data_IF_730909367869
#
_entry.id   IF_730909367869
#
_cell.length_a   1.000
_cell.length_b   1.000
_cell.length_c   1.000
_cell.angle_alpha   90.00
_cell.angle_beta   90.00
_cell.angle_gamma   90.00
#
_symmetry.space_group_name_H-M   'P 1'
#
loop_
_entity.id
_entity.type
_entity.pdbx_description
1 polymer ?
#
# COMPACT_ATOMS: atom_id res chain seq x y z
N UNK A 1 8.98 9.59 41.61
CA UNK A 1 8.55 8.33 41.41
C UNK A 1 9.95 7.61 40.05
N UNK A 2 10.22 6.50 40.67
CA UNK A 2 11.11 5.88 39.84
C UNK A 2 10.76 5.56 38.56
N UNK A 3 12.18 4.85 37.92
CA UNK A 3 12.35 5.08 36.61
C UNK A 3 10.57 3.85 35.79
N UNK A 4 10.76 3.09 36.96
CA UNK A 4 9.63 2.08 36.65
C UNK A 4 8.23 2.84 36.96
N UNK A 5 7.65 3.83 38.05
CA UNK A 5 6.81 4.46 38.02
C UNK A 5 6.55 5.23 36.72
N UNK A 6 7.60 6.13 36.29
CA UNK A 6 7.33 7.19 35.36
C UNK A 6 7.31 5.52 34.39
N UNK A 7 7.79 5.30 33.58
CA UNK A 7 7.76 4.27 32.59
C UNK A 7 5.83 3.82 32.51
N UNK A 8 5.61 3.29 33.65
CA UNK A 8 3.72 2.95 33.56
C UNK A 8 2.84 4.01 33.76
N UNK A 9 3.57 5.06 34.39
CA UNK A 9 2.38 5.98 33.94
C UNK A 9 2.70 7.41 32.89
N UNK A 10 3.57 7.48 32.56
CA UNK A 10 4.15 8.28 31.31
C UNK A 10 5.25 7.93 30.29
N UNK A 11 4.76 6.92 29.59
CA UNK A 11 5.64 5.81 29.27
C UNK A 11 6.34 6.82 27.55
N UNK A 12 5.81 7.44 27.13
CA UNK A 12 5.46 8.28 25.90
C UNK A 12 6.27 9.13 26.17
N UNK A 13 6.65 10.11 27.48
CA UNK A 13 7.01 10.84 27.80
C UNK A 13 8.97 10.36 27.74
N UNK A 14 8.96 9.26 28.83
CA UNK A 14 10.05 8.62 28.52
C UNK A 14 10.73 7.88 27.68
N UNK A 15 10.11 7.28 26.57
CA UNK A 15 10.25 6.92 25.11
C UNK A 15 10.84 7.77 24.26
N UNK A 16 10.21 9.08 24.68
CA UNK A 16 10.62 10.43 23.44
C UNK A 16 12.07 10.48 23.64
N UNK A 17 12.67 10.12 24.84
CA UNK A 17 14.08 10.74 24.95
C UNK A 17 15.47 9.53 25.35
N UNK A 18 14.73 8.17 25.32
CA UNK A 18 15.34 7.16 25.11
C UNK A 18 15.45 6.66 23.92
N UNK A 19 16.58 6.23 23.34
CA UNK A 19 17.23 5.45 21.60
C UNK A 19 17.04 3.93 22.50
N UNK A 20 16.08 3.26 22.14
CA UNK A 20 15.99 1.58 22.25
C UNK A 20 16.75 0.95 20.95
N UNK A 21 18.27 0.67 21.61
CA UNK A 21 18.63 -0.15 20.46
C UNK A 21 18.17 -1.59 20.64
N UNK A 22 18.29 -2.23 19.17
CA UNK A 22 18.12 -4.00 19.31
C UNK A 22 19.54 -4.61 19.29
N UNK A 23 19.75 -5.17 20.07
CA UNK A 23 21.19 -5.50 20.36
C UNK A 23 21.55 -7.05 19.26
N UNK A 24 22.66 -7.28 19.01
CA UNK A 24 23.22 -8.12 18.57
C UNK A 24 22.78 -9.39 18.63
N UNK A 25 22.87 -10.76 17.36
CA UNK A 25 21.93 -11.41 17.59
C UNK A 25 22.63 -12.34 19.10
N UNK A 26 23.43 -12.63 18.92
CA UNK A 26 24.16 -13.08 20.43
C UNK A 26 23.95 -12.41 21.57
N UNK A 27 23.46 -11.41 22.06
CA UNK A 27 22.29 -11.09 22.98
C UNK A 27 20.92 -10.51 22.80
N UNK A 28 20.62 -11.08 21.43
CA UNK A 28 19.10 -11.06 21.30
C UNK A 28 18.70 -12.05 21.69
N UNK A 29 19.33 -12.93 20.81
CA UNK A 29 18.77 -14.71 20.40
C UNK A 29 18.23 -15.16 21.52
N UNK A 30 19.24 -15.12 22.66
CA UNK A 30 19.22 -15.97 24.50
C UNK A 30 17.97 -15.31 25.04
N UNK A 31 17.81 -13.76 24.78
CA UNK A 31 17.09 -13.35 25.55
C UNK A 31 15.54 -13.57 25.23
N UNK A 32 15.23 -13.83 24.23
CA UNK A 32 13.93 -13.72 23.18
C UNK A 32 13.57 -15.56 23.34
N UNK A 33 14.50 -16.12 23.56
CA UNK A 33 14.43 -18.08 23.78
C UNK A 33 14.16 -17.82 25.09
N UNK A 34 14.65 -17.16 26.27
CA UNK A 34 13.98 -17.03 27.78
C UNK A 34 12.36 -17.01 27.51
N UNK A 35 12.41 -15.42 26.72
CA UNK A 35 10.74 -15.58 26.88
C UNK A 35 9.85 -16.59 26.30
N UNK A 36 10.22 -16.83 24.77
CA UNK A 36 9.55 -17.92 24.21
C UNK A 36 9.29 -19.37 24.99
N UNK A 37 10.29 -19.54 25.91
CA UNK A 37 10.46 -20.62 26.81
C UNK A 37 9.51 -20.46 28.24
N UNK A 38 9.94 -19.18 28.83
CA UNK A 38 8.88 -18.78 29.62
C UNK A 38 7.50 -19.18 29.46
N UNK A 39 7.06 -18.48 28.48
CA UNK A 39 5.94 -18.48 28.60
C UNK A 39 4.98 -19.45 27.30
N UNK A 40 5.65 -20.03 26.65
CA UNK A 40 5.13 -21.04 25.55
C UNK A 40 4.55 -21.82 26.11
N UNK A 41 5.15 -22.67 27.25
CA UNK A 41 4.06 -23.71 28.10
C UNK A 41 3.22 -23.55 29.22
N UNK A 42 2.93 -21.67 29.31
CA UNK A 42 1.89 -21.92 30.45
C UNK A 42 0.37 -21.96 29.44
N UNK A 43 -0.32 -22.45 30.10
CA UNK A 43 -1.33 -23.09 29.90
C UNK A 43 -2.78 -21.51 29.66
N UNK A 44 -3.25 -21.17 28.81
CA UNK A 44 -4.22 -20.38 28.27
C UNK A 44 -5.30 -20.84 29.49
N UNK A 45 -6.22 -19.79 30.19
CA UNK A 45 -6.87 -19.61 31.10
C UNK A 45 -8.33 -20.35 30.98
N UNK A 46 -8.61 -20.06 29.69
CA UNK A 46 -10.15 -20.45 29.04
C UNK A 46 -9.86 -22.33 28.39
N UNK A 47 -8.82 -22.53 27.96
CA UNK A 47 -9.24 -23.71 26.94
C UNK A 47 -7.85 -24.37 27.35
N UNK A 48 -7.24 -24.30 28.47
CA UNK A 48 -6.29 -24.71 29.33
C UNK A 48 -5.69 -25.52 28.66
N UNK A 49 -4.92 -25.10 27.60
CA UNK A 49 -4.27 -25.59 26.17
C UNK A 49 -2.65 -24.83 26.44
N UNK A 50 -1.35 -25.33 26.30
CA UNK A 50 -0.33 -24.69 26.64
C UNK A 50 -1.06 -23.95 25.14
N UNK A 51 0.20 -21.95 25.44
CA UNK A 51 0.11 -21.12 24.99
C UNK A 51 0.52 -21.34 23.50
N UNK A 52 1.59 -22.16 23.35
CA UNK A 52 2.28 -22.65 22.15
C UNK A 52 1.91 -24.13 21.96
N UNK A 53 1.07 -24.05 20.63
CA UNK A 53 1.03 -25.57 19.80
C UNK A 53 2.20 -26.05 19.39
N UNK A 54 2.50 -26.95 18.49
CA UNK A 54 3.43 -27.77 17.65
C UNK A 54 3.87 -26.71 16.11
N UNK A 55 2.90 -26.02 16.08
CA UNK A 55 3.21 -25.17 15.00
C UNK A 55 3.74 -23.73 15.08
N UNK A 56 3.41 -23.10 16.54
CA UNK A 56 3.92 -21.76 17.16
C UNK A 56 5.23 -22.24 17.54
N UNK A 57 5.66 -22.91 18.09
CA UNK A 57 6.95 -23.46 18.34
C UNK A 57 7.96 -23.33 16.95
N UNK A 58 6.74 -24.17 16.19
CA UNK A 58 7.96 -24.13 14.92
C UNK A 58 8.36 -22.64 14.57
N UNK A 59 7.16 -21.92 14.50
CA UNK A 59 7.69 -20.27 14.14
C UNK A 59 8.71 -19.19 14.99
N UNK A 60 8.16 -19.78 16.81
CA UNK A 60 8.88 -19.62 17.37
C UNK A 60 10.67 -20.13 17.10
N UNK A 61 10.74 -21.70 16.40
CA UNK A 61 12.35 -21.96 15.84
C UNK A 61 12.74 -21.12 14.84
N UNK A 62 11.61 -20.68 13.93
CA UNK A 62 12.29 -19.98 12.81
C UNK A 62 12.68 -18.39 13.03
N UNK A 63 11.94 -17.70 13.79
CA UNK A 63 12.36 -16.43 14.17
C UNK A 63 13.28 -16.71 14.53
N UNK A 64 13.68 -17.23 16.00
CA UNK A 64 15.35 -17.57 16.71
C UNK A 64 16.15 -17.94 15.92
N UNK A 65 16.31 -18.63 14.12
CA UNK A 65 17.18 -18.14 13.52
C UNK A 65 17.23 -17.58 13.08
N UNK A 66 16.03 -16.36 12.47
CA UNK A 66 16.50 -14.99 11.43
C UNK A 66 16.99 -14.02 12.32
N UNK A 67 17.00 -14.65 13.96
CA UNK A 67 17.13 -13.58 14.84
C UNK A 67 18.66 -13.81 14.31
N UNK A 68 19.14 -14.88 14.77
CA UNK A 68 20.80 -15.32 14.47
C UNK A 68 21.55 -15.45 13.19
N UNK A 69 20.49 -15.19 12.28
CA UNK A 69 20.98 -14.36 10.90
C UNK A 69 21.07 -12.86 11.12
N UNK A 70 20.83 -12.16 12.06
CA UNK A 70 20.65 -10.85 12.02
C UNK A 70 20.21 -10.20 11.60
N UNK A 71 19.08 -10.33 11.18
CA UNK A 71 17.75 -9.88 10.19
C UNK A 71 16.65 -8.81 11.59
N UNK A 72 17.24 -9.14 12.68
CA UNK A 72 16.39 -8.14 13.59
C UNK A 72 17.13 -6.70 14.17
N UNK A 73 18.71 -7.64 14.09
CA UNK A 73 19.36 -6.84 15.18
C UNK A 73 19.59 -5.24 14.16
N UNK A 74 20.01 -4.37 15.09
CA UNK A 74 20.82 -2.64 14.41
C UNK A 74 21.92 -3.26 13.73
N UNK A 75 21.99 -2.59 12.41
CA UNK A 75 23.49 -3.33 11.73
C UNK A 75 24.22 -2.22 12.65
N UNK A 76 25.42 -2.71 12.45
CA UNK A 76 26.98 -1.77 12.84
C UNK A 76 26.91 -0.40 12.01
N UNK A 77 27.05 0.86 12.63
CA UNK A 77 27.18 2.29 12.03
C UNK A 77 26.11 3.04 11.85
N UNK A 78 24.69 2.16 11.98
CA UNK A 78 23.67 3.30 11.93
C UNK A 78 22.92 3.76 12.97
N UNK A 79 22.73 4.98 13.17
CA UNK A 79 21.80 5.63 13.99
C UNK A 79 20.00 5.72 13.35
N UNK A 80 18.94 4.90 14.06
CA UNK A 80 17.73 4.60 13.30
C UNK A 80 17.60 6.47 14.53
N UNK A 81 18.31 7.25 15.41
CA UNK A 81 17.84 8.25 15.87
C UNK A 81 17.97 9.59 15.86
N UNK A 82 17.31 10.50 15.84
CA UNK A 82 17.60 11.76 15.07
C UNK A 82 17.03 12.56 16.53
N UNK A 83 18.12 13.57 16.59
CA UNK A 83 18.04 14.22 17.86
C UNK A 83 16.63 15.74 17.04
N UNK A 84 15.80 15.49 17.83
CA UNK A 84 14.94 16.84 17.25
C UNK A 84 15.24 18.29 18.43
N UNK A 85 15.15 17.54 19.24
CA UNK A 85 15.10 19.06 19.94
C UNK A 85 16.09 18.87 21.62
N UNK A 86 16.11 19.44 22.44
CA UNK A 86 16.71 19.43 24.31
C UNK A 86 15.32 20.38 24.29
N UNK A 87 14.56 19.75 25.55
CA UNK A 87 13.30 20.23 26.10
C UNK A 87 14.07 21.19 27.40
N UNK A 88 12.66 21.67 27.93
CA UNK A 88 12.99 22.70 29.25
C UNK A 88 13.97 21.76 30.06
N UNK A 89 14.08 20.61 30.77
CA UNK A 89 15.19 20.17 31.73
C UNK A 89 16.34 20.08 31.17
N UNK A 90 16.59 20.38 29.80
CA UNK A 90 18.04 19.92 29.21
C UNK A 90 17.92 18.41 28.71
N UNK A 91 17.18 17.93 28.10
CA UNK A 91 17.16 16.48 27.97
C UNK A 91 16.60 16.47 26.43
N UNK A 92 17.54 15.77 26.33
CA UNK A 92 17.42 15.24 24.48
C UNK A 92 16.26 14.40 23.74
N UNK A 93 15.08 15.14 22.90
CA UNK A 93 14.44 14.37 22.32
C UNK A 93 14.61 13.95 20.84
N UNK A 94 14.21 12.38 21.15
CA UNK A 94 14.90 11.82 19.60
C UNK A 94 13.41 11.35 18.96
N UNK A 95 13.54 11.67 17.36
CA UNK A 95 12.78 10.94 16.39
C UNK A 95 13.28 9.99 16.50
N UNK A 96 12.65 8.81 16.22
CA UNK A 96 12.71 7.45 15.67
C UNK A 96 12.66 7.23 14.29
N UNK A 97 13.70 6.83 13.38
CA UNK A 97 12.84 6.61 11.92
C UNK A 97 12.66 5.17 11.81
N UNK A 98 12.94 4.18 12.61
CA UNK A 98 12.56 2.81 12.23
C UNK A 98 10.70 2.88 12.58
N UNK A 99 10.24 2.60 11.17
CA UNK A 99 8.73 2.19 11.08
C UNK A 99 7.93 1.70 12.49
N UNK A 100 7.03 2.51 12.73
CA UNK A 100 6.47 1.39 13.49
C UNK A 100 5.70 0.36 12.61
N UNK A 101 5.33 -1.18 13.51
CA UNK A 101 5.18 -1.61 12.55
C UNK A 101 3.65 -1.74 13.21
N UNK A 102 3.24 -1.07 11.44
CA UNK A 102 1.43 -0.85 11.36
C UNK A 102 1.13 -1.66 10.65
N UNK A 103 1.12 -3.43 11.20
CA UNK A 103 0.45 -3.84 10.96
C UNK A 103 -1.15 -3.89 10.68
N UNK A 104 -1.84 -2.63 11.66
CA UNK A 104 -2.76 -2.19 11.47
C UNK A 104 -3.02 -1.14 11.61
N UNK A 105 -2.65 0.40 12.63
CA UNK A 105 -2.94 1.26 12.91
C UNK A 105 -2.45 2.67 12.15
N UNK A 106 -2.44 2.18 10.72
CA UNK A 106 -1.48 3.50 9.66
C UNK A 106 -2.40 4.01 9.08
N UNK A 107 -1.56 4.11 7.83
CA UNK A 107 -2.46 5.23 6.29
C UNK A 107 -3.39 3.27 5.94
N UNK A 108 -3.06 2.34 6.04
CA UNK A 108 -3.43 0.91 5.63
C UNK A 108 -4.87 0.73 6.15
N UNK A 109 -5.20 0.87 7.65
CA UNK A 109 -6.17 1.00 8.47
C UNK A 109 -7.02 1.88 7.78
N UNK A 110 -6.67 3.13 8.16
CA UNK A 110 -7.37 4.43 7.73
C UNK A 110 -7.96 4.05 6.38
N UNK A 111 -7.34 3.90 5.34
CA UNK A 111 -7.37 3.58 4.27
C UNK A 111 -8.80 2.26 3.91
N UNK A 112 -8.41 1.46 4.69
CA UNK A 112 -9.32 -0.11 4.74
C UNK A 112 -10.87 0.91 5.27
N UNK A 113 -10.76 1.62 6.56
CA UNK A 113 -11.91 1.92 6.92
C UNK A 113 -12.56 2.57 6.42
N UNK A 114 -11.81 3.82 6.43
CA UNK A 114 -12.80 4.81 4.99
C UNK A 114 -13.42 4.53 3.74
N UNK A 115 -12.55 3.39 2.75
CA UNK A 115 -13.04 2.89 1.69
C UNK A 115 -14.17 2.13 1.99
N UNK A 116 -14.12 1.07 2.87
CA UNK A 116 -14.82 0.17 3.23
C UNK A 116 -16.19 1.05 3.65
N UNK A 117 -16.42 2.03 4.74
CA UNK A 117 -17.64 2.52 4.40
C UNK A 117 -18.46 3.33 3.42
N UNK A 118 -17.90 3.53 2.24
CA UNK A 118 -17.97 4.59 1.47
C UNK A 118 -18.51 3.72 0.09
N UNK A 119 -18.14 2.25 0.11
CA UNK A 119 -18.57 1.22 -0.78
C UNK A 119 -17.46 1.66 -2.29
N UNK A 120 -16.26 2.56 -2.16
CA UNK A 120 -15.76 2.93 -2.76
C UNK A 120 -15.83 2.83 -4.37
N UNK A 121 -15.74 3.30 -5.56
CA UNK A 121 -15.53 2.85 -6.74
C UNK A 121 -14.01 2.60 -6.67
N UNK A 122 -13.70 1.91 -7.55
CA UNK A 122 -12.29 2.04 -8.40
C UNK A 122 -11.58 3.48 -8.33
N UNK A 123 -12.28 4.41 -9.24
CA UNK A 123 -12.06 5.79 -9.85
C UNK A 123 -11.99 6.73 -7.92
N UNK A 124 -12.90 6.33 -7.44
CA UNK A 124 -12.81 7.31 -6.28
C UNK A 124 -11.96 6.85 -5.23
N UNK A 125 -11.29 5.79 -5.54
CA UNK A 125 -10.46 5.13 -4.64
C UNK A 125 -8.82 5.78 -5.05
N UNK A 126 -8.60 5.92 -6.48
CA UNK A 126 -7.53 6.17 -6.98
C UNK A 126 -7.47 7.48 -6.28
N UNK A 127 -8.88 8.55 -6.46
CA UNK A 127 -8.51 10.01 -6.40
C UNK A 127 -7.93 10.17 -4.80
N UNK A 128 -9.02 9.49 -3.93
CA UNK A 128 -9.10 9.89 -2.47
C UNK A 128 -7.23 9.84 -2.55
N UNK A 129 -6.67 8.31 -2.68
CA UNK A 129 -5.32 8.28 -2.17
C UNK A 129 -4.64 9.27 -2.92
N UNK A 130 -4.38 9.66 -4.17
CA UNK A 130 -3.72 10.75 -4.78
C UNK A 130 -4.11 12.28 -4.29
N UNK A 131 -5.47 12.32 -3.69
CA UNK A 131 -5.33 13.85 -2.73
C UNK A 131 -4.83 13.56 -1.75
N UNK A 132 -4.86 11.98 -0.54
CA UNK A 132 -4.10 11.89 0.19
C UNK A 132 -2.75 12.14 0.18
N UNK A 133 -2.00 11.58 -0.62
CA UNK A 133 -0.53 11.80 -0.45
C UNK A 133 -0.14 12.83 -1.28
N UNK A 134 -0.97 13.77 -1.70
CA UNK A 134 -0.92 15.11 -1.96
C UNK A 134 -0.05 16.02 -0.71
N UNK A 135 -1.73 16.13 0.04
CA UNK A 135 -1.88 16.42 1.47
C UNK A 135 -0.63 15.70 2.01
N UNK A 136 -0.31 14.65 2.39
CA UNK A 136 0.42 14.35 3.10
C UNK A 136 2.44 14.31 3.02
N UNK A 137 2.14 14.51 1.32
CA UNK A 137 3.97 14.97 0.93
C UNK A 137 3.74 16.60 1.31
N UNK A 138 3.06 17.44 1.21
CA UNK A 138 2.81 19.13 1.51
C UNK A 138 2.90 19.18 3.54
N UNK A 139 2.15 18.03 4.05
CA UNK A 139 2.51 18.46 5.59
C UNK A 139 3.77 18.03 5.68
N UNK A 140 4.40 17.07 5.42
CA UNK A 140 5.57 16.09 5.56
C UNK A 140 6.71 17.28 4.82
N UNK A 141 6.78 18.37 4.18
CA UNK A 141 7.58 19.24 3.67
C UNK A 141 8.31 19.90 4.81
N UNK A 142 8.21 19.71 6.14
CA UNK A 142 8.36 20.82 6.89
C UNK A 142 9.57 19.66 7.40
N UNK A 143 9.78 18.08 7.32
CA UNK A 143 10.83 17.41 7.47
C UNK A 143 11.97 17.43 6.74
N UNK A 144 11.36 18.09 5.76
CA UNK A 144 12.86 18.66 4.51
C UNK A 144 13.09 19.70 4.45
N UNK A 145 12.27 20.57 4.54
CA UNK A 145 12.75 22.15 4.64
C UNK A 145 12.27 22.50 6.58
N UNK A 146 12.13 22.21 7.13
CA UNK A 146 12.46 22.61 8.37
C UNK A 146 11.39 23.56 9.03
N UNK A 147 10.22 24.08 8.04
CA UNK A 147 9.20 24.83 7.82
C UNK A 147 7.71 24.23 7.66
N UNK A 148 6.97 24.11 8.20
CA UNK A 148 5.29 23.58 8.26
C UNK A 148 5.22 24.19 6.42
N UNK A 149 3.97 24.08 5.99
CA UNK A 149 3.43 24.15 4.71
C UNK A 149 2.38 25.15 5.45
N UNK A 150 2.79 26.20 4.77
CA UNK A 150 1.67 27.35 5.00
C UNK A 150 0.94 27.66 3.57
N UNK A 151 0.04 26.96 3.55
CA UNK A 151 -0.59 27.38 2.08
C UNK A 151 -1.81 26.43 1.71
N UNK A 152 -2.62 26.48 0.84
CA UNK A 152 -4.03 26.12 0.30
C UNK A 152 -3.87 24.76 0.11
N UNK A 153 -4.20 23.47 0.26
CA UNK A 153 -4.50 22.07 -0.65
C UNK A 153 -4.95 21.98 -1.68
N UNK A 154 -5.26 23.27 -2.54
CA UNK A 154 -5.87 23.31 -3.41
C UNK A 154 -5.07 23.53 -4.67
N UNK A 155 -4.26 21.93 -5.08
CA UNK A 155 -3.12 22.56 -6.33
C UNK A 155 -3.99 23.01 -7.52
N UNK A 156 -5.27 23.45 -8.21
CA UNK A 156 -5.56 24.00 -8.77
C UNK A 156 -5.72 25.48 -8.72
N UNK A 157 -5.97 25.93 -7.80
CA UNK A 157 -6.29 27.30 -6.75
C UNK A 157 -4.47 28.01 -7.03
N UNK A 158 -3.48 26.95 -6.41
CA UNK A 158 -2.37 27.26 -6.04
C UNK A 158 -1.85 27.83 -7.89
N UNK A 159 -1.53 26.38 -8.74
CA UNK A 159 -1.12 26.79 -10.07
C UNK A 159 -1.91 27.90 -10.81
N UNK A 160 -3.42 28.38 -10.55
CA UNK A 160 -3.74 29.26 -11.05
C UNK A 160 -3.03 31.07 -10.17
N UNK A 161 -2.63 30.60 -8.97
CA UNK A 161 -2.40 32.14 -8.54
C UNK A 161 -0.59 32.33 -8.86
N UNK A 162 0.36 30.84 -8.86
CA UNK A 162 1.72 30.99 -9.26
C UNK A 162 1.81 31.43 -10.54
N UNK A 163 0.47 31.16 -11.73
CA UNK A 163 0.30 31.84 -12.66
C UNK A 163 0.10 32.93 -12.98
N UNK A 164 -0.64 33.60 -11.99
CA UNK A 164 -1.33 35.25 -11.74
C UNK A 164 0.50 35.69 -11.67
N UNK A 165 1.39 35.65 -10.42
CA UNK A 165 2.15 36.33 -10.16
C UNK A 165 3.30 36.29 -11.19
N UNK A 166 3.61 35.12 -11.55
CA UNK A 166 3.90 35.33 -12.89
C UNK A 166 4.24 36.62 -13.96
N UNK A 167 3.08 36.76 -14.37
CA UNK A 167 2.45 38.18 -15.11
C UNK A 167 2.29 38.78 -14.66
N UNK A 168 2.81 39.08 -12.89
CA UNK A 168 2.06 40.41 -12.82
C UNK A 168 3.49 41.30 -11.58
N UNK A 169 4.70 40.52 -12.02
CA UNK A 169 6.09 40.42 -11.12
C UNK A 169 6.70 41.75 -12.21
N UNK A 170 6.22 41.95 -13.04
CA UNK A 170 6.61 43.27 -13.29
C UNK A 170 5.95 44.72 -12.83
N UNK A 171 4.54 44.52 -12.38
CA UNK A 171 4.42 45.22 -11.78
C UNK A 171 3.91 45.63 -10.19
N UNK A 172 3.77 44.95 -9.85
CA UNK A 172 4.00 44.36 -8.30
C UNK A 172 4.86 43.30 -8.04
N UNK A 173 5.85 44.07 -6.87
CA UNK A 173 6.41 43.41 -6.30
C UNK A 173 6.17 42.10 -5.70
N UNK A 174 6.33 40.87 -6.20
CA UNK A 174 5.82 39.81 -5.09
C UNK A 174 6.37 38.97 -3.63
N UNK A 175 6.07 39.17 -2.84
CA UNK A 175 6.53 38.46 -2.04
C UNK A 175 5.58 37.02 -1.80
N UNK A 176 6.64 36.51 -2.69
CA UNK A 176 6.75 34.79 -3.30
C UNK A 176 6.60 33.83 -1.99
N UNK A 177 7.28 34.50 -0.61
CA UNK A 177 7.51 33.91 0.83
C UNK A 177 5.86 33.98 1.67
N UNK A 178 5.48 35.01 1.42
CA UNK A 178 3.98 35.70 2.16
C UNK A 178 2.84 34.77 1.97
N UNK A 179 2.87 34.37 0.53
CA UNK A 179 1.95 33.18 -0.12
C UNK A 179 2.42 31.99 -0.38
N UNK A 180 3.46 31.63 0.02
CA UNK A 180 3.95 30.12 0.51
C UNK A 180 4.28 29.42 -0.89
N UNK A 181 4.54 30.14 -2.15
CA UNK A 181 4.78 30.15 -3.19
C UNK A 181 5.98 29.74 -3.38
N UNK A 182 6.99 30.24 -2.61
CA UNK A 182 8.66 30.50 -3.21
C UNK A 182 9.24 28.52 -3.30
N UNK A 183 8.45 27.48 -3.16
CA UNK A 183 8.82 26.04 -3.31
C UNK A 183 8.21 25.98 -4.22
N UNK A 184 6.73 26.20 -4.56
CA UNK A 184 5.99 25.87 -5.57
C UNK A 184 6.18 25.71 -6.80
N UNK A 185 6.52 24.59 -7.51
CA UNK A 185 6.74 24.22 -8.77
C UNK A 185 4.86 23.90 -9.67
N UNK A 186 4.71 24.87 -10.27
CA UNK A 186 3.45 24.83 -10.87
C UNK A 186 3.47 23.73 -11.99
N UNK A 187 2.62 22.51 -11.64
CA UNK A 187 2.24 21.23 -12.36
C UNK A 187 1.91 21.78 -13.82
N UNK A 188 1.42 22.56 -14.00
CA UNK A 188 0.49 22.88 -15.43
C UNK A 188 1.85 23.41 -16.29
N UNK A 189 3.13 23.84 -15.89
CA UNK A 189 4.25 24.09 -16.72
C UNK A 189 5.27 23.18 -17.26
N UNK A 190 4.43 21.94 -16.76
CA UNK A 190 5.61 20.60 -17.41
C UNK A 190 4.56 19.39 -18.27
N UNK A 191 5.02 18.83 -19.16
CA UNK A 191 4.53 18.04 -19.95
C UNK A 191 4.11 16.81 -18.71
N UNK A 192 2.57 16.63 -18.84
CA UNK A 192 2.13 15.05 -18.24
C UNK A 192 3.33 13.98 -18.55
N UNK A 193 3.52 13.36 -17.02
CA UNK A 193 4.47 12.14 -17.20
C UNK A 193 4.00 10.91 -17.65
N UNK A 194 4.58 10.17 -18.75
CA UNK A 194 4.34 8.79 -19.28
C UNK A 194 3.95 7.62 -18.19
N UNK A 195 4.79 7.55 -17.20
CA UNK A 195 4.38 6.84 -16.16
C UNK A 195 2.96 6.67 -15.68
N UNK A 196 2.39 5.16 -15.56
CA UNK A 196 1.45 5.74 -14.62
C UNK A 196 1.23 5.03 -13.40
N UNK A 197 0.67 4.95 -12.36
CA UNK A 197 0.73 4.58 -10.75
C UNK A 197 -0.78 4.00 -10.96
N UNK A 198 -0.72 3.14 -9.75
CA UNK A 198 -2.19 2.80 -9.66
C UNK A 198 -2.55 1.32 -10.23
N UNK A 199 -3.46 1.46 -10.93
CA UNK A 199 -4.14 0.73 -11.48
C UNK A 199 -3.36 0.64 -12.80
N UNK A 200 -2.61 -0.48 -13.29
CA UNK A 200 -1.50 -0.41 -14.15
C UNK A 200 -2.34 -1.01 -15.49
N UNK A 201 -1.98 -0.92 -16.67
CA UNK A 201 -2.51 -1.41 -17.98
C UNK A 201 -1.85 -3.13 -17.91
N UNK A 202 -2.69 -3.65 -18.66
CA UNK A 202 -2.25 -5.07 -19.24
C UNK A 202 -0.93 -5.07 -20.28
N UNK A 203 -0.05 -5.33 -20.44
CA UNK A 203 0.96 -5.34 -21.77
C UNK A 203 0.40 -6.14 -22.73
N UNK A 204 0.67 -5.22 -24.30
CA UNK A 204 0.15 -5.61 -24.82
C UNK A 204 0.31 -6.93 -25.27
N UNK A 205 1.37 -8.19 -25.23
CA UNK A 205 1.64 -9.40 -25.27
C UNK A 205 1.01 -9.82 -24.14
N UNK A 206 0.38 -9.93 -23.04
CA UNK A 206 -0.19 -10.18 -22.35
C UNK A 206 -1.72 -10.45 -22.21
N UNK A 207 -2.31 -9.11 -23.37
CA UNK A 207 -3.62 -9.18 -23.79
C UNK A 207 -3.72 -10.11 -24.75
N UNK A 208 -3.23 -10.01 -25.76
CA UNK A 208 -2.91 -11.08 -27.18
C UNK A 208 -2.84 -12.62 -26.70
N UNK A 209 -2.19 -12.91 -25.31
CA UNK A 209 -1.60 -13.78 -24.83
C UNK A 209 -3.30 -14.72 -24.23
N UNK A 210 -3.53 -13.56 -23.54
CA UNK A 210 -4.81 -14.14 -23.22
C UNK A 210 -6.54 -14.09 -23.73
N UNK A 211 -6.11 -13.34 -24.78
CA UNK A 211 -7.42 -12.95 -25.79
C UNK A 211 -8.17 -11.99 -25.38
N UNK A 212 -7.71 -11.18 -24.91
CA UNK A 212 -8.17 -9.61 -24.56
C UNK A 212 -7.67 -8.87 -25.34
N UNK A 213 -8.97 -7.89 -25.69
CA UNK A 213 -9.10 -7.09 -26.29
C UNK A 213 -8.59 -5.64 -26.10
N UNK A 214 -8.02 -4.37 -27.12
CA UNK A 214 -7.94 -2.91 -26.07
C UNK A 214 -8.86 -2.44 -25.80
N UNK A 215 -9.32 -2.00 -24.65
CA UNK A 215 -9.72 -0.64 -24.90
C UNK A 215 -10.32 0.32 -25.76
N UNK A 216 -11.62 0.74 -26.03
CA UNK A 216 -12.12 1.46 -26.95
C UNK A 216 -13.55 2.21 -26.46
N UNK A 217 -13.37 3.30 -26.81
CA UNK A 217 -14.28 4.21 -26.03
C UNK A 217 -15.85 4.04 -26.87
N UNK A 218 -15.92 4.36 -28.28
CA UNK A 218 -16.93 3.73 -28.77
C UNK A 218 -17.67 2.75 -27.86
N UNK A 219 -17.40 1.86 -28.31
CA UNK A 219 -17.55 0.15 -28.15
C UNK A 219 -18.23 0.83 -26.00
N UNK A 220 -17.34 0.57 -25.32
CA UNK A 220 -17.90 1.32 -23.85
C UNK A 220 -18.96 1.87 -23.92
N UNK A 221 -18.87 2.92 -24.67
CA UNK A 221 -20.65 4.38 -24.27
C UNK A 221 -21.31 3.65 -25.45
N UNK A 222 -21.34 2.89 -26.71
CA UNK A 222 -22.27 2.17 -27.34
C UNK A 222 -23.11 0.82 -26.60
N UNK A 223 -22.34 0.16 -25.88
CA UNK A 223 -22.51 -1.38 -25.10
C UNK A 223 -22.81 -0.37 -23.60
N UNK A 224 -22.71 0.56 -22.96
CA UNK A 224 -22.93 1.08 -21.73
C UNK A 224 -22.36 -0.48 -20.54
N UNK A 225 -20.81 -0.35 -20.88
CA UNK A 225 -20.24 -1.20 -20.35
C UNK A 225 -20.03 -1.23 -19.02
N UNK A 226 -19.87 -1.95 -17.62
CA UNK A 226 -20.39 -1.60 -16.64
C UNK A 226 -18.42 -1.57 -16.17
N UNK A 227 -17.62 -0.81 -15.16
CA UNK A 227 -16.70 -0.75 -14.41
C UNK A 227 -15.42 -0.02 -16.12
N UNK A 228 -16.48 1.10 -16.74
CA UNK A 228 -15.29 1.36 -17.84
C UNK A 228 -14.30 2.30 -17.47
N UNK A 229 -14.02 2.92 -16.24
CA UNK A 229 -12.93 3.17 -16.18
C UNK A 229 -11.84 2.34 -15.55
N UNK A 230 -12.37 1.30 -14.47
CA UNK A 230 -11.05 -0.36 -14.75
C UNK A 230 -10.68 -0.18 -16.10
N UNK A 231 -11.25 -0.56 -16.65
CA UNK A 231 -10.76 -1.43 -18.06
C UNK A 231 -10.24 -0.63 -19.21
N UNK A 232 -10.75 1.58 -19.07
CA UNK A 232 -9.66 1.93 -19.33
C UNK A 232 -8.53 2.28 -18.97
N UNK A 233 -8.12 2.13 -17.33
CA UNK A 233 -7.01 2.21 -16.74
C UNK A 233 -5.52 0.61 -17.02
N UNK A 234 -6.96 -0.41 -17.56
CA UNK A 234 -6.52 -1.45 -17.74
C UNK A 234 -5.87 -1.98 -19.01
N UNK A 235 -6.37 -0.78 -19.97
CA UNK A 235 -5.94 -0.55 -21.47
C UNK A 235 -6.83 -2.13 -22.24
N UNK A 236 -8.22 -2.39 -21.43
CA UNK A 236 -8.85 -3.84 -22.14
C UNK A 236 -10.42 -3.12 -22.42
N UNK A 237 -10.92 -3.61 -23.11
CA UNK A 237 -11.97 -4.00 -23.89
C UNK A 237 -13.42 -3.94 -23.20
N UNK A 238 -13.09 -4.75 -22.02
CA UNK A 238 -14.11 -4.83 -20.92
C UNK A 238 -13.06 -4.85 -19.34
N UNK A 239 -13.34 -4.38 -18.71
CA UNK A 239 -12.81 -4.86 -17.33
C UNK A 239 -12.30 -6.06 -16.84
N UNK A 240 -11.38 -6.29 -16.32
CA UNK A 240 -10.60 -7.68 -15.79
C UNK A 240 -10.83 -7.74 -14.04
N UNK A 241 -11.83 -8.62 -13.87
CA UNK A 241 -12.34 -8.12 -12.50
C UNK A 241 -12.53 -10.45 -11.73
N UNK A 242 -12.45 -10.47 -10.19
CA UNK A 242 -12.50 -11.62 -10.04
C UNK A 242 -14.01 -12.00 -10.55
N UNK A 243 -14.03 -13.71 -9.64
CA UNK A 243 -15.42 -14.12 -10.67
C UNK A 243 -16.76 -13.91 -9.53
N UNK A 244 -17.37 -12.65 -9.79
CA UNK A 244 -18.40 -11.94 -8.86
C UNK A 244 -20.29 -12.59 -9.42
N UNK A 245 -20.11 -12.28 -10.82
CA UNK A 245 -21.66 -12.28 -11.56
C UNK A 245 -22.50 -14.23 -11.10
N UNK A 246 -23.90 -13.80 -11.36
CA UNK A 246 -24.20 -15.08 -11.25
C UNK A 246 -24.32 -15.77 -12.41
N UNK A 247 -24.08 -15.01 -13.73
CA UNK A 247 -23.74 -15.37 -15.12
C UNK A 247 -22.27 -15.69 -15.04
N UNK A 248 -21.36 -15.31 -14.72
CA UNK A 248 -20.09 -15.52 -14.64
C UNK A 248 -19.50 -16.83 -13.67
N UNK A 249 -20.55 -17.16 -12.14
CA UNK A 249 -20.32 -18.71 -11.65
C UNK A 249 -20.64 -19.65 -12.49
N UNK A 250 -22.17 -19.05 -13.22
CA UNK A 250 -22.65 -19.95 -14.10
C UNK A 250 -21.65 -20.85 -15.64
N UNK A 251 -21.02 -19.63 -16.21
CA UNK A 251 -20.05 -20.25 -17.00
C UNK A 251 -19.01 -21.02 -16.55
N UNK A 252 -18.46 -20.66 -15.56
CA UNK A 252 -17.38 -21.21 -14.64
C UNK A 252 -17.57 -22.40 -14.62
N UNK A 253 -18.42 -22.90 -13.72
CA UNK A 253 -19.66 -24.42 -13.55
C UNK A 253 -19.14 -24.61 -15.02
N UNK A 254 -19.94 -24.42 -15.92
CA UNK A 254 -19.84 -25.07 -17.21
C UNK A 254 -18.63 -25.12 -17.93
N UNK A 255 -17.93 -24.18 -18.07
CA UNK A 255 -16.47 -24.24 -18.72
C UNK A 255 -15.83 -25.35 -17.46
N UNK A 256 -15.76 -25.62 -16.24
CA UNK A 256 -15.26 -26.91 -15.71
C UNK A 256 -16.00 -27.83 -15.46
N UNK A 257 -17.07 -27.95 -15.64
CA UNK A 257 -17.78 -29.61 -16.02
C UNK A 257 -17.12 -29.97 -17.79
N UNK A 258 -17.31 -29.17 -18.67
CA UNK A 258 -16.62 -29.78 -19.87
C UNK A 258 -14.94 -29.70 -19.58
N UNK A 259 -14.51 -30.03 -18.64
CA UNK A 259 -13.23 -30.62 -18.55
C UNK A 259 -12.50 -31.22 -18.90
N UNK A 260 -13.47 -32.13 -19.66
CA UNK A 260 -13.00 -33.55 -20.82
C UNK A 260 -12.58 -32.95 -21.68
N UNK A 261 -11.25 -33.25 -22.29
CA UNK A 261 -10.33 -32.62 -23.16
C UNK A 261 -9.15 -31.07 -23.48
N UNK A 262 -10.27 -30.18 -23.76
CA UNK A 262 -8.82 -29.27 -23.80
C UNK A 262 -8.67 -28.38 -22.55
N UNK A 263 -9.18 -28.09 -21.99
CA UNK A 263 -8.75 -27.53 -20.67
C UNK A 263 -8.22 -29.00 -19.49
N UNK A 264 -7.75 -29.84 -20.06
CA UNK A 264 -6.92 -31.11 -19.35
C UNK A 264 -6.02 -30.49 -19.10
N UNK A 265 -5.06 -30.16 -17.76
CA UNK A 265 -3.53 -30.25 -17.76
C UNK A 265 -3.23 -31.83 -17.10
N UNK A 266 -1.75 -31.77 -17.56
CA UNK A 266 -1.25 -33.15 -16.56
C UNK A 266 -1.58 -33.08 -14.63
N UNK A 267 -1.68 -32.18 -14.40
CA UNK A 267 -2.27 -31.92 -12.70
C UNK A 267 -3.34 -31.52 -12.56
N UNK A 268 -3.34 -29.87 -12.86
CA UNK A 268 -4.46 -29.08 -12.89
C UNK A 268 -5.18 -28.40 -14.69
N UNK A 269 -6.34 -27.66 -14.79
CA UNK A 269 -6.93 -27.44 -15.78
C UNK A 269 -5.77 -26.04 -16.27
N UNK A 270 -5.38 -26.15 -18.06
CA UNK A 270 -4.50 -25.18 -18.46
C UNK A 270 -5.42 -23.65 -18.02
N UNK A 271 -5.25 -23.34 -17.21
CA UNK A 271 -5.50 -21.73 -17.04
C UNK A 271 -5.51 -20.79 -18.14
N UNK A 272 -4.61 -20.97 -19.44
CA UNK A 272 -4.61 -19.88 -19.78
C UNK A 272 -5.95 -20.31 -21.17
N UNK A 273 -5.77 -21.87 -21.54
CA UNK A 273 -6.74 -22.16 -22.61
C UNK A 273 -8.54 -21.95 -22.10
N UNK A 274 -8.20 -21.56 -20.94
CA UNK A 274 -9.52 -21.44 -20.41
C UNK A 274 -9.80 -20.27 -19.92
N UNK A 275 -8.70 -19.18 -19.68
CA UNK A 275 -9.22 -18.05 -20.00
C UNK A 275 -9.13 -17.12 -21.53
N UNK A 276 -8.98 -18.12 -22.41
CA UNK A 276 -9.02 -17.62 -23.69
C UNK A 276 -11.10 -17.90 -24.58
N UNK A 277 -11.16 -18.88 -23.63
CA UNK A 277 -12.69 -19.30 -24.01
C UNK A 277 -13.31 -18.32 -23.15
N UNK A 278 -13.09 -18.31 -21.97
CA UNK A 278 -13.89 -17.20 -21.15
C UNK A 278 -13.86 -15.76 -21.58
N UNK A 279 -12.93 -15.59 -22.36
CA UNK A 279 -12.53 -13.61 -22.92
C UNK A 279 -13.90 -14.37 -23.90
N UNK A 280 -13.99 -15.18 -24.76
CA UNK A 280 -15.10 -14.91 -25.82
C UNK A 280 -16.43 -14.23 -25.81
N UNK A 281 -16.48 -14.75 -23.88
CA UNK A 281 -18.04 -14.38 -23.94
C UNK A 281 -18.13 -13.55 -23.25
N UNK A 282 -17.08 -12.60 -22.64
CA UNK A 282 -16.82 -11.47 -22.05
C UNK A 282 -17.65 -9.99 -22.64
N UNK A 283 -18.82 -9.63 -22.47
CA UNK A 283 -19.72 -8.49 -22.55
C UNK A 283 -19.41 -7.02 -22.07
N UNK A 284 -18.47 -7.16 -20.85
CA UNK A 284 -18.78 -6.13 -19.97
C UNK A 284 -20.00 -5.53 -19.49
N UNK A 285 -20.85 -6.34 -18.70
CA UNK A 285 -22.34 -6.17 -18.71
C UNK A 285 -22.17 -6.84 -17.08
N UNK A 286 -22.16 -8.25 -17.95
CA UNK A 286 -22.34 -9.57 -17.03
C UNK A 286 -21.00 -10.08 -16.61
N UNK A 287 -20.59 -10.29 -17.71
CA UNK A 287 -19.37 -11.42 -17.56
C UNK A 287 -18.06 -10.40 -18.31
N UNK A 288 -17.18 -10.51 -17.23
CA UNK A 288 -15.82 -9.66 -17.62
C UNK A 288 -14.71 -10.51 -18.08
N UNK A 289 -13.57 -9.99 -18.11
CA UNK A 289 -11.96 -10.49 -18.25
C UNK A 289 -11.73 -11.32 -17.60
N UNK A 290 -11.11 -12.12 -17.65
CA UNK A 290 -10.55 -13.30 -15.94
C UNK A 290 -9.05 -12.98 -16.51
N UNK A 291 -8.03 -13.29 -15.54
CA UNK A 291 -6.40 -13.72 -15.74
C UNK A 291 -6.15 -15.60 -15.75
N UNK A 292 -4.93 -15.92 -15.95
CA UNK A 292 -4.62 -17.22 -16.06
C UNK A 292 -4.32 -17.58 -14.24
N UNK A 293 -4.42 -17.26 -13.16
CA UNK A 293 -4.98 -17.47 -12.30
C UNK A 293 -5.88 -16.76 -11.43
N UNK A 294 -7.15 -17.02 -11.53
CA UNK A 294 -8.28 -16.97 -11.21
C UNK A 294 -8.20 -17.38 -9.75
N UNK A 295 -7.83 -15.75 -9.38
CA UNK A 295 -7.74 -16.27 -7.85
C UNK A 295 -9.24 -16.14 -7.30
N UNK A 296 -8.96 -17.23 -5.79
CA UNK A 296 -10.37 -17.89 -5.40
C UNK A 296 -10.45 -16.56 -4.13
N UNK A 297 -11.57 -16.01 -4.87
CA UNK A 297 -12.79 -14.30 -3.82
C UNK A 297 -11.47 -13.24 -3.13
N UNK A 298 -10.50 -13.21 -2.81
CA UNK A 298 -9.62 -12.82 -2.21
C UNK A 298 -8.54 -12.03 -2.39
N UNK A 299 -8.96 -12.07 -3.56
CA UNK A 299 -7.53 -10.78 -4.50
C UNK A 299 -7.57 -9.48 -4.24
N UNK A 300 -8.73 -9.11 -4.63
CA UNK A 300 -8.98 -7.51 -4.86
C UNK A 300 -9.08 -6.99 -3.51
N UNK A 301 -8.66 -7.62 -2.19
CA UNK A 301 -8.33 -6.59 -1.29
C UNK A 301 -6.82 -6.41 -1.71
N UNK A 302 -6.53 -4.80 -2.27
CA UNK A 302 -5.62 -4.24 -2.85
C UNK A 302 -4.35 -5.14 -2.94
N UNK A 303 -4.17 -5.37 -4.35
CA UNK A 303 -2.98 -5.54 -5.04
C UNK A 303 -2.94 -4.21 -5.16
N UNK A 304 -2.04 -3.49 -4.56
CA UNK A 304 -0.78 -2.36 -4.19
C UNK A 304 -0.29 -2.91 -4.55
N UNK A 305 0.55 -3.60 -5.62
CA UNK A 305 2.09 -4.30 -5.35
C UNK A 305 2.10 -2.66 -5.50
N UNK A 306 3.08 -2.33 -4.39
CA UNK A 306 4.22 -1.56 -4.41
C UNK A 306 5.64 -2.50 -5.11
N UNK A 307 5.94 -2.63 -5.97
CA UNK A 307 7.18 -3.10 -6.19
C UNK A 307 7.79 -2.05 -6.17
N UNK A 308 9.16 -2.80 -4.75
CA UNK A 308 10.01 -2.47 -4.56
C UNK A 308 10.82 -2.04 -5.71
N UNK A 309 10.98 -0.38 -5.69
CA UNK A 309 12.42 -0.01 -6.51
C UNK A 309 12.42 1.48 -6.70
N UNK A 310 12.30 1.87 -4.87
CA UNK A 310 12.69 2.96 -4.34
C UNK A 310 13.44 2.45 -3.85
N UNK A 311 15.12 2.36 -3.95
CA UNK A 311 16.02 2.80 -2.91
C UNK A 311 17.16 2.34 -3.81
N UNK A 312 17.61 2.57 -4.83
CA UNK A 312 18.55 2.83 -5.10
C UNK A 312 19.03 3.82 -6.98
N UNK A 313 19.44 5.24 -5.63
CA UNK A 313 20.00 6.07 -5.79
C UNK A 313 20.75 6.61 -4.77
#
# INVERSE_FOLDING_TARGET
>A
MSFQQMVLAHSDWVWQRVKRLVPPPETLAPRVAEVLQTYGPLKDAVTGQPLFNDSSWDKARAIIENIKMGYYSDPPGYSFYALVRTDKYGLDVYRCSRGTNNVEGGIHQNIIRRFGSFNASPRLTVNLLRDYTLTHNLEASENRTGRPYLGSHDIWTRNRIARLMDITTDVIEPSYQDLGLATWLNGDEFEPARESFGILPFAPATRSKLGMSPYQAEYAKGCMIKHGYLARQQQTLVAVLPIHTVEEKALYRLLLKNNTGQFAGKKQPNWITLAQEWQRHANGTSIFYKVSRIPPRKFFSLTLSFTRSFLST
#
